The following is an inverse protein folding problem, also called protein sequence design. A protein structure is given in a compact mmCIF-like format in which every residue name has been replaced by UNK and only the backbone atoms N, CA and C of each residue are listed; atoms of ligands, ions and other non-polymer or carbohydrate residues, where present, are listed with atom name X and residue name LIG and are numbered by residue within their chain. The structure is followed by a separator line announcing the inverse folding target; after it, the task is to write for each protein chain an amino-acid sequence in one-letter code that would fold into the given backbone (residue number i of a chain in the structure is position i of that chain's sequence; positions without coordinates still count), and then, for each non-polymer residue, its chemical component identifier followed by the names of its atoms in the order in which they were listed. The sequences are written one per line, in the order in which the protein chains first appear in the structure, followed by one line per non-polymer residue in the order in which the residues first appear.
data_IF_140573370078
#
_entry.id   IF_140573370078
#
_cell.length_a   1.000
_cell.length_b   1.000
_cell.length_c   1.000
_cell.angle_alpha   90.00
_cell.angle_beta   90.00
_cell.angle_gamma   90.00
#
_symmetry.space_group_name_H-M   'P 1'
#
loop_
_entity.id
_entity.type
_entity.pdbx_description
1 polymer ?
#
# COMPACT_ATOMS: atom_id res chain seq x y z
N UNK A 1 -7.44 19.21 0.66
CA UNK A 1 -8.35 18.58 -0.01
C UNK A 1 -7.88 17.28 -0.50
N UNK A 2 -6.32 17.17 -1.14
CA UNK A 2 -5.63 16.17 -1.42
C UNK A 2 -5.92 14.50 -0.47
N UNK A 3 -5.20 15.22 1.02
CA UNK A 3 -4.91 14.65 2.32
C UNK A 3 -6.55 13.97 2.30
N UNK A 4 -6.97 14.97 2.72
CA UNK A 4 -8.53 13.91 3.06
C UNK A 4 -8.89 13.02 2.14
N UNK A 5 -8.99 13.10 0.68
CA UNK A 5 -9.10 12.54 -0.11
C UNK A 5 -8.83 10.86 0.03
N UNK A 6 -7.45 11.00 0.13
CA UNK A 6 -6.38 9.96 0.71
C UNK A 6 -7.22 9.16 1.66
N UNK A 7 -7.12 9.81 2.84
CA UNK A 7 -7.81 9.75 4.02
C UNK A 7 -9.31 8.45 3.70
N UNK A 8 -9.77 9.29 3.41
CA UNK A 8 -10.91 8.53 2.70
C UNK A 8 -11.75 7.25 2.14
N UNK A 9 -10.24 7.55 1.60
CA UNK A 9 -10.07 6.17 0.54
C UNK A 9 -9.71 5.29 1.17
N UNK A 10 -8.45 5.32 1.82
CA UNK A 10 -7.73 4.58 2.60
C UNK A 10 -8.47 3.92 3.37
N UNK A 11 -9.40 4.30 4.67
CA UNK A 11 -10.23 4.24 5.42
C UNK A 11 -11.03 2.91 4.82
N UNK A 12 -11.77 3.25 3.50
CA UNK A 12 -12.91 2.87 2.79
C UNK A 12 -11.96 1.40 2.18
N UNK A 13 -11.32 1.42 1.58
CA UNK A 13 -9.97 0.53 1.08
C UNK A 13 -9.52 -0.60 2.58
N UNK A 14 -9.46 -0.14 3.54
CA UNK A 14 -9.12 -0.94 4.61
C UNK A 14 -10.16 -2.02 5.06
N UNK A 15 -11.67 -1.01 5.15
CA UNK A 15 -12.24 -1.99 5.42
C UNK A 15 -12.99 -2.84 4.29
N UNK A 16 -12.89 -2.60 3.12
CA UNK A 16 -13.12 -3.63 2.06
C UNK A 16 -12.23 -4.52 2.33
N UNK A 17 -11.01 -4.54 2.72
CA UNK A 17 -10.10 -5.36 2.65
C UNK A 17 -10.19 -6.32 3.44
N UNK A 18 -10.69 -6.01 5.10
CA UNK A 18 -11.31 -6.66 5.80
C UNK A 18 -12.09 -7.61 5.91
N UNK A 19 -13.22 -6.58 5.46
CA UNK A 19 -14.09 -7.82 4.87
C UNK A 19 -14.47 -8.70 3.75
N UNK A 20 -13.31 -8.57 3.03
CA UNK A 20 -13.32 -9.74 1.82
C UNK A 20 -11.95 -10.17 2.77
N UNK A 21 -10.98 -9.90 3.73
CA UNK A 21 -9.83 -11.10 3.89
C UNK A 21 -11.08 -12.26 4.99
N UNK A 22 -12.27 -12.28 5.86
CA UNK A 22 -13.20 -12.43 6.44
C UNK A 22 -13.76 -13.42 6.15
N UNK A 23 -14.58 -13.17 4.09
CA UNK A 23 -15.34 -13.96 3.42
C UNK A 23 -14.27 -14.98 3.07
N UNK A 24 -12.75 -14.74 2.44
CA UNK A 24 -12.17 -15.55 1.72
C UNK A 24 -11.28 -16.61 2.40
N UNK A 25 -10.87 -15.83 3.43
CA UNK A 25 -10.19 -16.49 4.63
C UNK A 25 -8.76 -16.91 3.47
N UNK A 26 -8.11 -15.63 2.94
CA UNK A 26 -6.72 -15.57 2.72
C UNK A 26 -5.79 -15.41 3.85
N UNK A 27 -5.04 -16.14 3.58
CA UNK A 27 -3.57 -16.05 4.72
C UNK A 27 -2.70 -15.75 3.88
N UNK A 28 -2.09 -14.68 4.04
CA UNK A 28 -0.63 -13.77 3.67
C UNK A 28 0.76 -12.83 4.54
N UNK A 29 0.37 -14.20 5.92
CA UNK A 29 1.44 -13.85 7.09
C UNK A 29 1.11 -12.38 7.51
N UNK A 30 -0.50 -11.96 7.47
CA UNK A 30 -1.06 -10.99 7.98
C UNK A 30 -0.54 -10.76 9.63
N UNK A 31 -0.05 -9.56 10.18
CA UNK A 31 0.10 -8.97 11.47
C UNK A 31 -0.80 -7.77 11.50
N UNK A 32 -1.24 -7.56 12.46
CA UNK A 32 -2.27 -6.45 12.83
C UNK A 32 -1.51 -6.21 14.65
N UNK A 33 -0.18 -5.62 14.20
CA UNK A 33 0.80 -4.35 15.53
C UNK A 33 1.04 -3.23 15.38
N UNK A 34 -0.07 -3.09 14.44
CA UNK A 34 0.20 -1.15 13.50
C UNK A 34 1.29 -0.72 13.09
N UNK A 35 1.05 0.42 12.89
CA UNK A 35 2.07 0.95 12.32
C UNK A 35 3.25 2.25 13.10
N UNK A 36 4.45 1.87 13.35
CA UNK A 36 4.66 3.13 13.97
C UNK A 36 5.72 4.28 13.50
N UNK A 37 5.69 5.02 13.12
CA UNK A 37 6.08 5.92 12.68
C UNK A 37 6.82 6.91 13.60
N UNK A 38 8.20 6.72 13.73
CA UNK A 38 9.35 8.03 14.20
C UNK A 38 9.68 8.95 13.64
N UNK A 39 10.23 10.11 14.60
CA UNK A 39 10.20 11.03 14.26
C UNK A 39 11.57 11.48 15.19
N UNK A 40 12.81 12.13 14.05
CA UNK A 40 13.87 12.19 14.82
C UNK A 40 14.27 13.63 15.12
N UNK A 41 13.31 14.50 14.86
CA UNK A 41 13.72 15.93 15.51
C UNK A 41 12.08 16.65 16.27
N UNK A 42 12.18 17.62 16.69
CA UNK A 42 11.00 17.78 17.49
C UNK A 42 10.02 18.88 16.71
N UNK A 43 10.86 19.42 15.38
CA UNK A 43 10.77 19.93 13.95
C UNK A 43 9.77 18.96 12.85
N UNK A 44 10.19 17.65 13.40
CA UNK A 44 9.34 16.51 12.39
C UNK A 44 8.11 16.09 13.55
N UNK A 45 8.04 16.29 14.80
CA UNK A 45 6.91 16.22 15.44
C UNK A 45 6.00 16.82 15.29
N UNK A 46 6.28 18.58 15.05
CA UNK A 46 5.17 19.53 15.51
C UNK A 46 4.90 19.57 13.86
N UNK A 47 5.44 19.49 12.87
CA UNK A 47 5.37 19.21 11.53
C UNK A 47 3.99 17.87 11.08
N UNK A 48 4.44 16.90 12.03
CA UNK A 48 3.51 15.83 12.02
C UNK A 48 1.81 16.44 12.26
N UNK A 49 1.96 17.19 13.32
CA UNK A 49 0.43 18.31 13.55
C UNK A 49 -0.66 18.16 12.65
N UNK A 50 -0.03 18.27 11.57
CA UNK A 50 -0.91 19.12 10.54
C UNK A 50 -1.98 17.53 9.46
N UNK A 51 -1.00 16.68 9.52
CA UNK A 51 -1.38 15.41 9.32
C UNK A 51 -2.22 14.64 10.54
N UNK A 52 -2.06 14.61 11.78
CA UNK A 52 -2.59 14.38 12.79
C UNK A 52 -3.80 14.81 12.80
N UNK A 53 -4.09 16.25 12.61
CA UNK A 53 -5.36 17.40 12.96
C UNK A 53 -6.06 16.59 11.65
N UNK A 54 -5.77 15.97 10.42
CA UNK A 54 -6.77 15.34 9.15
C UNK A 54 -7.05 13.75 9.81
N UNK A 55 -6.43 13.10 9.98
CA UNK A 55 -6.29 11.95 10.54
C UNK A 55 -7.69 11.57 11.64
N UNK A 56 -7.53 12.70 12.62
CA UNK A 56 -8.52 12.69 13.66
C UNK A 56 -9.87 13.22 13.81
N UNK A 57 -9.87 14.22 12.19
CA UNK A 57 -11.15 14.38 11.67
C UNK A 57 -12.00 13.51 11.48
N UNK A 58 -11.06 12.30 10.94
CA UNK A 58 -11.57 11.25 9.96
C UNK A 58 -11.81 9.93 10.89
N UNK A 59 -11.89 9.96 12.22
CA UNK A 59 -11.66 9.28 13.66
C UNK A 59 -10.91 8.21 13.34
N UNK A 60 -9.69 8.31 12.85
CA UNK A 60 -8.20 6.96 12.62
C UNK A 60 -7.82 6.94 13.97
N UNK A 61 -7.99 6.00 14.21
CA UNK A 61 -7.39 5.41 15.58
C UNK A 61 -5.75 5.88 15.42
N UNK A 62 -5.34 6.93 15.94
CA UNK A 62 -3.88 6.88 16.71
C UNK A 62 -3.31 7.29 18.21
N UNK A 63 -2.54 7.36 18.21
CA UNK A 63 -1.75 7.81 19.46
C UNK A 63 -0.22 8.19 19.33
N UNK A 64 -0.27 9.48 19.49
CA UNK A 64 0.90 10.48 19.87
C UNK A 64 1.63 9.48 20.76
N UNK A 65 3.61 9.38 20.59
CA UNK A 65 4.63 8.72 21.52
C UNK A 65 5.74 9.70 21.73
N UNK A 66 6.07 10.08 23.31
CA UNK A 66 7.06 10.10 23.72
C UNK A 66 8.12 9.20 22.83
N UNK A 67 9.91 9.91 22.91
CA UNK A 67 10.41 9.06 22.90
C UNK A 67 10.24 7.96 23.07
N UNK A 68 10.64 7.27 24.88
CA UNK A 68 10.54 6.07 25.58
C UNK A 68 9.28 5.41 25.20
N UNK A 69 7.94 5.89 25.25
CA UNK A 69 6.87 5.16 24.80
C UNK A 69 6.96 4.48 23.57
N UNK A 70 7.87 4.60 22.64
CA UNK A 70 8.01 4.03 21.71
C UNK A 70 8.72 2.70 21.37
N UNK A 71 9.27 2.19 22.58
CA UNK A 71 9.84 0.84 23.01
C UNK A 71 8.64 0.03 23.58
N UNK A 72 7.43 0.44 23.71
CA UNK A 72 6.12 -0.08 24.27
C UNK A 72 5.46 -1.37 23.23
N UNK A 73 5.82 -0.54 21.72
CA UNK A 73 5.32 -1.12 20.74
C UNK A 73 6.25 -1.78 19.84
N UNK A 74 7.44 -1.04 19.73
CA UNK A 74 9.20 -1.75 19.62
C UNK A 74 10.21 -1.61 19.68
N UNK A 75 10.26 -2.87 20.82
CA UNK A 75 11.64 -2.86 21.57
C UNK A 75 12.87 -2.69 20.94
N UNK A 76 13.00 -3.32 19.87
CA UNK A 76 14.02 -3.34 18.56
C UNK A 76 14.96 -1.75 18.75
N UNK A 77 13.78 -1.16 19.00
CA UNK A 77 14.59 0.78 18.57
C UNK A 77 15.08 1.23 19.97
N UNK A 78 15.14 0.14 21.06
CA UNK A 78 16.10 0.43 21.93
C UNK A 78 17.59 1.36 21.93
N UNK A 79 18.41 0.60 20.95
CA UNK A 79 19.77 1.12 20.59
C UNK A 79 19.61 2.20 19.74
N UNK A 80 18.64 2.65 19.35
CA UNK A 80 18.32 3.90 18.15
C UNK A 80 17.59 5.04 19.44
N UNK A 81 16.63 4.82 20.74
CA UNK A 81 16.21 5.90 21.12
C UNK A 81 17.02 6.91 21.56
N UNK A 82 18.07 7.29 21.56
CA UNK A 82 18.83 8.37 21.82
C UNK A 82 18.53 9.54 20.44
N UNK A 83 17.94 8.65 19.42
CA UNK A 83 17.97 9.68 18.15
C UNK A 83 16.26 9.65 17.53
N UNK A 84 15.53 9.32 18.67
CA UNK A 84 14.26 9.75 18.47
C UNK A 84 13.56 10.43 19.07
N UNK A 85 13.28 11.85 18.45
CA UNK A 85 12.61 12.68 19.64
C UNK A 85 10.71 12.56 19.58
N UNK A 86 10.08 11.34 18.96
CA UNK A 86 9.18 10.88 19.43
C UNK A 86 8.69 10.18 18.22
N UNK A 87 6.85 9.53 18.56
CA UNK A 87 6.44 8.60 17.55
C UNK A 87 4.92 8.72 17.36
N UNK A 88 4.58 8.22 15.93
CA UNK A 88 3.09 8.39 15.91
C UNK A 88 2.46 6.65 15.92
N UNK A 89 2.07 6.10 16.78
CA UNK A 89 1.30 5.09 16.38
C UNK A 89 -0.17 4.72 15.79
N UNK A 90 0.04 4.04 14.89
CA UNK A 90 -1.58 4.10 14.30
C UNK A 90 -1.77 2.11 14.25
N UNK A 91 -2.67 2.00 15.67
CA UNK A 91 -3.10 0.86 15.67
C UNK A 91 -4.02 -0.36 14.82
N UNK A 92 -4.69 0.53 13.84
CA UNK A 92 -5.25 0.07 13.30
C UNK A 92 -4.71 -0.82 11.78
N UNK A 93 -3.36 -0.52 11.85
CA UNK A 93 -2.28 -0.43 10.38
C UNK A 93 -1.47 -2.21 10.78
N UNK A 94 -2.32 -2.85 9.08
CA UNK A 94 -1.56 -4.32 9.47
C UNK A 94 -0.56 -4.52 8.05
N UNK A 95 0.27 -5.28 8.41
CA UNK A 95 1.42 -6.28 7.46
C UNK A 95 0.89 -7.00 7.09
N UNK A 96 1.71 -7.41 5.63
CA UNK A 96 1.81 -8.88 5.40
C UNK A 96 2.20 -8.97 4.08
N UNK A 97 2.59 -10.12 3.64
CA UNK A 97 3.29 -10.50 2.49
C UNK A 97 2.31 -10.09 0.99
N UNK A 98 2.31 -8.85 0.38
CA UNK A 98 1.76 -8.43 -0.57
C UNK A 98 1.96 -9.45 -1.74
N UNK A 99 3.33 -10.32 -1.94
CA UNK A 99 3.33 -11.11 -3.44
C UNK A 99 2.23 -12.46 -3.08
N UNK A 100 2.73 -12.99 -1.68
CA UNK A 100 1.83 -13.91 -0.86
C UNK A 100 0.15 -13.24 -1.44
N UNK A 101 -0.49 -12.53 -0.83
CA UNK A 101 -1.39 -12.05 -1.16
C UNK A 101 -2.29 -12.21 -2.68
N UNK A 102 -1.01 -11.66 -3.62
CA UNK A 102 -1.28 -11.46 -4.78
C UNK A 102 -1.80 -13.02 -5.35
N UNK A 103 -0.60 -13.96 -5.47
CA UNK A 103 -0.56 -15.21 -5.70
C UNK A 103 -2.26 -16.14 -5.06
N UNK A 104 -2.28 -15.74 -3.71
CA UNK A 104 -3.49 -16.63 -3.16
C UNK A 104 -4.60 -16.25 -4.04
N UNK A 105 -5.00 -14.59 -4.08
CA UNK A 105 -5.76 -14.06 -4.80
C UNK A 105 -6.57 -15.00 -6.52
N UNK A 106 -4.93 -14.77 -6.94
CA UNK A 106 -4.94 -14.81 -8.47
C UNK A 106 -5.64 -16.82 -7.87
N UNK A 107 -5.27 -17.45 -7.54
CA UNK A 107 -5.30 -18.66 -7.49
C UNK A 107 -6.80 -18.94 -7.11
N UNK A 108 -7.22 -17.96 -6.03
CA UNK A 108 -8.78 -17.90 -5.99
C UNK A 108 -9.81 -17.58 -6.87
N UNK A 109 -9.49 -16.41 -7.56
CA UNK A 109 -9.57 -15.98 -9.04
C UNK A 109 -9.94 -17.02 -10.12
N UNK A 110 -9.13 -17.84 -10.20
CA UNK A 110 -9.10 -18.99 -11.20
C UNK A 110 -9.93 -20.08 -10.76
N UNK A 111 -10.09 -20.43 -9.01
CA UNK A 111 -11.04 -21.64 -8.86
C UNK A 111 -12.36 -20.42 -8.65
N UNK A 112 -12.75 -19.19 -8.98
CA UNK A 112 -14.09 -18.47 -9.49
C UNK A 112 -14.45 -18.60 -11.37
N UNK A 113 -13.32 -19.09 -11.83
CA UNK A 113 -13.64 -19.12 -12.97
C UNK A 113 -12.96 -18.01 -14.02
N UNK A 114 -12.34 -17.10 -13.57
CA UNK A 114 -11.38 -15.62 -13.98
C UNK A 114 -10.10 -16.73 -14.80
N UNK A 115 -10.42 -16.09 -16.26
CA UNK A 115 -9.13 -16.44 -17.14
C UNK A 115 -7.65 -15.49 -17.19
N UNK A 116 -6.86 -15.94 -16.92
CA UNK A 116 -5.50 -15.25 -16.97
C UNK A 116 -4.92 -15.70 -18.14
N UNK A 117 -4.38 -14.27 -18.99
CA UNK A 117 -3.80 -14.38 -19.84
C UNK A 117 -1.85 -13.96 -19.88
N UNK A 118 -1.65 -14.21 -19.35
CA UNK A 118 -0.05 -14.06 -19.37
C UNK A 118 0.71 -13.81 -20.31
N UNK A 119 2.02 -12.99 -20.08
CA UNK A 119 2.71 -13.19 -21.25
C UNK A 119 2.26 -12.10 -22.38
N UNK A 120 1.31 -11.54 -22.63
CA UNK A 120 0.66 -10.79 -23.71
C UNK A 120 1.44 -9.48 -23.29
N UNK A 121 1.73 -8.75 -25.07
CA UNK A 121 2.19 -7.66 -24.30
C UNK A 121 0.93 -6.27 -25.29
N UNK A 122 0.44 -5.38 -24.38
CA UNK A 122 -0.46 -5.00 -24.50
C UNK A 122 0.07 -3.74 -25.75
N UNK A 123 -0.18 -3.25 -26.88
CA UNK A 123 -0.03 -2.74 -28.05
C UNK A 123 -0.84 -1.25 -28.25
N UNK A 124 -1.98 -1.43 -28.33
CA UNK A 124 -2.76 -0.48 -27.89
C UNK A 124 -4.71 -0.87 -27.79
N UNK A 125 -5.61 0.17 -27.38
CA UNK A 125 -6.60 -0.03 -27.42
C UNK A 125 -7.55 0.26 -28.30
N UNK A 126 -8.59 -0.86 -28.80
CA UNK A 126 -9.09 -0.47 -29.93
C UNK A 126 -10.62 0.38 -29.47
N UNK A 127 -10.92 1.33 -30.05
CA UNK A 127 -11.97 1.91 -29.81
C UNK A 127 -12.81 2.46 -31.14
N UNK A 128 -14.17 2.74 -30.95
CA UNK A 128 -15.13 3.48 -31.77
C UNK A 128 -14.71 4.99 -30.39
N UNK A 129 -15.48 6.11 -31.34
CA UNK A 129 -15.70 7.38 -30.82
C UNK A 129 -16.22 7.72 -29.37
N UNK A 130 -16.83 6.52 -29.35
CA UNK A 130 -17.62 6.57 -27.77
C UNK A 130 -17.36 5.39 -26.95
N UNK A 131 -16.52 4.16 -27.20
CA UNK A 131 -16.63 3.19 -26.22
C UNK A 131 -15.19 2.62 -26.75
N UNK A 132 -14.47 1.94 -25.53
CA UNK A 132 -13.60 0.82 -25.44
C UNK A 132 -14.17 -0.74 -26.42
N UNK A 133 -13.56 -0.92 -27.21
CA UNK A 133 -14.37 -2.33 -27.84
C UNK A 133 -13.29 -3.32 -28.02
N UNK A 134 -12.40 -2.98 -27.56
CA UNK A 134 -11.07 -4.30 -27.84
C UNK A 134 -9.57 -3.89 -27.11
N UNK A 135 -8.86 -4.60 -26.72
CA UNK A 135 -7.05 -4.78 -26.37
C UNK A 135 -6.95 -5.55 -27.44
N UNK A 136 -5.78 -5.03 -28.05
CA UNK A 136 -4.64 -5.65 -28.78
C UNK A 136 -3.39 -5.81 -28.65
N UNK A 137 -3.28 -7.19 -28.65
CA UNK A 137 -1.82 -7.36 -27.85
C UNK A 137 -0.81 -8.24 -29.27
N UNK A 138 0.32 -8.37 -28.50
CA UNK A 138 1.17 -9.31 -29.74
C UNK A 138 0.79 -10.77 -29.86
N UNK A 139 -0.50 -10.93 -29.33
CA UNK A 139 -0.57 -12.44 -29.63
C UNK A 139 -2.15 -12.33 -30.29
N UNK A 140 -3.14 -11.47 -30.12
CA UNK A 140 -4.45 -11.81 -30.64
C UNK A 140 -4.96 -9.95 -29.92
N UNK A 141 -6.67 -9.85 -30.24
CA UNK A 141 -6.89 -8.90 -29.84
C UNK A 141 -8.26 -9.74 -28.78
N UNK A 142 -8.34 -9.17 -28.12
CA UNK A 142 -9.29 -8.98 -26.68
C UNK A 142 -10.85 -8.63 -26.87
N UNK A 143 -12.05 -8.62 -26.71
CA UNK A 143 -13.31 -8.03 -26.39
C UNK A 143 -13.74 -8.14 -25.70
N UNK A 144 -14.60 -7.37 -24.60
CA UNK A 144 -15.34 -7.56 -23.65
C UNK A 144 -16.57 -6.75 -23.59
N UNK A 145 -17.55 -6.62 -22.77
CA UNK A 145 -18.33 -5.38 -22.43
C UNK A 145 -18.06 -4.20 -21.89
N UNK A 146 -17.00 -4.62 -21.01
CA UNK A 146 -16.05 -3.38 -20.44
C UNK A 146 -14.89 -3.99 -19.68
N UNK A 147 -13.80 -2.89 -19.49
CA UNK A 147 -12.51 -3.06 -19.30
C UNK A 147 -12.14 -2.13 -18.60
N UNK A 148 -10.95 -2.42 -17.36
CA UNK A 148 -10.62 -2.10 -16.17
C UNK A 148 -8.74 -2.08 -16.85
N UNK A 149 -8.28 -0.72 -16.82
CA UNK A 149 -6.90 -0.56 -16.83
C UNK A 149 -6.22 -0.38 -15.32
N UNK A 150 -5.64 -1.32 -14.73
CA UNK A 150 -5.04 -1.72 -13.96
C UNK A 150 -3.65 -1.77 -13.91
N UNK A 151 -2.70 -0.98 -14.81
CA UNK A 151 -1.15 -1.19 -15.14
C UNK A 151 -0.06 -0.23 -14.56
N UNK A 152 -0.84 0.13 -13.33
CA UNK A 152 0.41 0.80 -12.59
C UNK A 152 0.50 2.00 -13.49
N UNK A 153 2.39 2.07 -13.15
CA UNK A 153 2.89 3.35 -14.33
C UNK A 153 2.63 2.86 -15.54
N UNK A 154 2.23 2.11 -16.01
CA UNK A 154 2.16 1.89 -17.43
C UNK A 154 0.59 2.05 -18.17
N UNK A 155 -0.11 2.41 -17.42
CA UNK A 155 -1.49 2.88 -17.62
C UNK A 155 -1.17 4.26 -17.97
N UNK A 156 -0.04 5.19 -18.19
CA UNK A 156 -0.45 6.60 -18.62
C UNK A 156 -0.05 6.14 -20.67
N UNK A 157 0.94 5.36 -20.22
CA UNK A 157 1.22 4.94 -21.99
C UNK A 157 -0.09 4.05 -22.94
N UNK A 158 -0.34 3.63 -21.95
CA UNK A 158 -1.42 2.65 -22.71
C UNK A 158 -2.80 3.60 -22.76
N UNK A 159 -3.10 4.85 -22.21
CA UNK A 159 -4.19 5.33 -22.40
C UNK A 159 -3.89 6.53 -22.92
N UNK A 160 -2.99 7.05 -23.19
CA UNK A 160 -2.09 8.37 -24.20
C UNK A 160 -2.74 8.27 -25.54
N UNK A 161 -2.93 7.16 -26.16
CA UNK A 161 -3.47 6.94 -27.14
C UNK A 161 -5.22 7.30 -27.03
N UNK A 162 -5.83 7.13 -26.29
CA UNK A 162 -7.29 8.01 -25.81
C UNK A 162 -7.41 9.29 -25.63
N UNK A 163 -6.05 9.98 -25.25
CA UNK A 163 -5.79 11.56 -25.57
C UNK A 163 -5.99 11.23 -23.80
N UNK A 164 -5.99 10.98 -22.65
CA UNK A 164 -5.54 10.92 -21.35
C UNK A 164 -4.38 10.93 -21.21
N UNK A 165 -4.08 12.05 -20.06
CA UNK A 165 -2.87 12.47 -19.57
C UNK A 165 -3.04 12.11 -18.26
N UNK A 166 -2.49 10.85 -17.88
CA UNK A 166 -2.87 10.53 -16.30
C UNK A 166 -1.28 10.62 -15.35
N UNK A 167 -1.25 11.40 -14.70
CA UNK A 167 -0.48 12.21 -13.97
C UNK A 167 0.57 10.79 -12.72
N UNK A 168 0.71 9.44 -13.74
CA UNK A 168 1.22 8.46 -12.28
C UNK A 168 3.02 8.81 -13.16
N UNK A 169 3.68 8.54 -12.34
CA UNK A 169 5.03 8.32 -12.37
C UNK A 169 5.77 7.26 -12.01
N UNK A 170 6.16 6.63 -12.33
CA UNK A 170 7.10 5.43 -11.74
C UNK A 170 7.93 6.18 -10.84
N UNK A 171 8.23 5.41 -9.28
CA UNK A 171 9.07 5.72 -8.35
C UNK A 171 10.18 3.86 -8.04
N UNK A 172 11.06 4.38 -8.01
CA UNK A 172 11.94 3.22 -7.55
C UNK A 172 12.12 3.10 -6.02
N UNK A 173 11.78 1.97 -5.62
CA UNK A 173 12.28 1.76 -4.30
C UNK A 173 13.15 0.66 -4.02
N UNK A 174 13.89 0.23 -2.88
CA UNK A 174 14.85 -0.61 -2.09
C UNK A 174 14.11 -1.50 -1.65
N UNK A 175 14.56 -3.39 -1.59
CA UNK A 175 14.11 -3.62 -0.39
C UNK A 175 15.14 -4.62 -0.17
N UNK A 176 15.71 -4.55 1.02
CA UNK A 176 16.35 -6.00 1.61
C UNK A 176 15.79 -6.77 2.32
N UNK A 177 15.85 -8.15 2.32
CA UNK A 177 15.09 -9.26 3.23
C UNK A 177 16.27 -9.67 3.84
N UNK A 178 16.44 -9.30 4.97
CA UNK A 178 17.69 -10.10 5.69
C UNK A 178 17.54 -11.39 6.67
N UNK A 179 17.83 -12.21 7.13
CA UNK A 179 17.53 -13.53 7.90
C UNK A 179 17.38 -13.16 9.00
N UNK A 180 16.37 -13.51 10.05
CA UNK A 180 16.31 -12.86 11.55
C UNK A 180 17.26 -14.11 12.30
N UNK A 181 18.20 -13.73 13.05
CA UNK A 181 19.16 -14.48 13.44
C UNK A 181 18.71 -14.58 14.86
N UNK A 182 18.32 -13.37 15.69
CA UNK A 182 17.94 -12.94 17.08
C UNK A 182 16.70 -12.34 16.71
N UNK A 183 15.69 -13.46 17.25
CA UNK A 183 14.09 -13.12 17.26
C UNK A 183 13.99 -11.61 18.35
N UNK A 184 14.63 -11.69 19.11
CA UNK A 184 14.93 -10.54 20.41
C UNK A 184 14.65 -8.98 19.93
N UNK A 185 16.32 -9.42 18.92
CA UNK A 185 16.33 -8.13 18.34
C UNK A 185 15.42 -7.41 16.83
N UNK A 186 14.56 -8.69 16.49
CA UNK A 186 13.94 -8.32 15.28
C UNK A 186 12.78 -7.24 15.21
N UNK A 187 12.59 -6.76 14.66
CA UNK A 187 11.20 -5.92 15.22
C UNK A 187 10.60 -6.44 14.89
N UNK A 188 9.12 -5.87 15.41
CA UNK A 188 7.70 -6.58 16.01
C UNK A 188 6.90 -5.95 15.27
N UNK A 189 6.79 -4.72 14.74
CA UNK A 189 5.50 -3.98 13.97
C UNK A 189 6.22 -3.19 12.88
N UNK A 190 5.81 -2.93 12.06
CA UNK A 190 6.08 -2.10 10.76
C UNK A 190 6.92 -0.20 11.54
N UNK A 191 7.82 -0.30 11.28
CA UNK A 191 8.46 1.18 11.87
C UNK A 191 8.68 1.86 10.18
N UNK A 192 8.29 3.01 10.61
CA UNK A 192 8.51 4.25 9.18
C UNK A 192 9.13 5.25 9.66
N UNK A 193 10.64 5.46 9.15
CA UNK A 193 11.42 6.74 9.65
C UNK A 193 11.44 7.32 8.24
N UNK A 194 10.33 8.71 8.24
CA UNK A 194 10.60 9.52 7.12
C UNK A 194 11.88 10.28 6.57
N UNK A 195 12.62 10.27 7.72
CA UNK A 195 14.10 11.03 7.53
C UNK A 195 14.59 10.28 6.96
N UNK A 196 14.92 9.13 6.73
CA UNK A 196 15.57 8.24 5.69
C UNK A 196 15.01 7.53 4.96
N UNK A 197 13.58 7.51 4.66
CA UNK A 197 12.71 7.00 4.17
C UNK A 197 12.75 5.18 3.75
N UNK A 198 12.98 4.84 5.28
CA UNK A 198 13.00 3.50 5.34
C UNK A 198 11.50 3.09 6.43
N UNK A 199 11.16 1.65 5.48
CA UNK A 199 10.06 1.30 6.44
C UNK A 199 10.28 -0.31 7.37
#
# INVERSE_FOLDING_TARGET
INKERMVRISEYSREMFRLFKEQENIDFEGRHKGTLQIFRTQKEVAAAEKDIAVLERYSVPLRRLKSEECLEFEPALHHALPKIAGGLHLPADATGDCRLFTQKLRDLCIQKGVRFEFGHHIRRIIHDRRRITAVETDQGQFEADAFVCALGCFSRTVLEDLGWDLPIYPVKGYSLTLPVVHDEKAPVSTVLDETYKVA
#
